data_IF_749241626639
#
_entry.id   IF_749241626639
#
_cell.length_a   1.000
_cell.length_b   1.000
_cell.length_c   1.000
_cell.angle_alpha   90.00
_cell.angle_beta   90.00
_cell.angle_gamma   90.00
#
_symmetry.space_group_name_H-M   'P 1'
#
loop_
_entity.id
_entity.type
_entity.pdbx_description
1 polymer ?
#
# COMPACT_ATOMS: atom_id res chain seq x y z
N UNK A 1 -10.17 -19.78 -5.20
CA UNK A 1 -9.56 -18.10 -5.45
C UNK A 1 -8.73 -18.27 -6.45
N UNK A 2 -9.55 -17.80 -7.93
CA UNK A 2 -8.21 -18.01 -8.75
C UNK A 2 -7.13 -17.23 -8.58
N UNK A 3 -5.89 -17.45 -9.32
CA UNK A 3 -4.83 -16.71 -9.28
C UNK A 3 -4.81 -15.38 -10.68
N UNK A 4 -4.83 -14.38 -9.88
CA UNK A 4 -5.08 -13.26 -10.75
C UNK A 4 -3.50 -12.73 -11.46
N UNK A 5 -2.66 -13.55 -11.18
CA UNK A 5 -1.18 -12.80 -11.77
C UNK A 5 -0.96 -14.10 -12.83
N UNK A 6 -0.71 -14.12 -13.64
CA UNK A 6 0.27 -15.36 -14.50
C UNK A 6 2.01 -15.49 -14.62
N UNK A 7 2.47 -13.84 -14.36
CA UNK A 7 3.59 -13.68 -15.08
C UNK A 7 4.54 -13.11 -13.08
N UNK A 8 5.47 -12.57 -13.39
CA UNK A 8 6.22 -11.74 -12.63
C UNK A 8 5.76 -10.62 -12.09
N UNK A 9 5.47 -10.32 -10.52
CA UNK A 9 4.77 -9.07 -10.06
C UNK A 9 5.53 -8.03 -9.33
N UNK A 10 5.21 -6.95 -9.83
CA UNK A 10 6.11 -6.22 -8.52
C UNK A 10 5.33 -5.60 -7.60
N UNK A 11 5.62 -5.13 -6.58
CA UNK A 11 4.76 -4.58 -5.35
C UNK A 11 6.02 -3.62 -5.07
N UNK A 12 5.15 -2.27 -4.48
CA UNK A 12 5.44 -1.21 -4.08
C UNK A 12 4.50 -0.58 -3.33
N UNK A 13 5.10 -0.23 -1.93
CA UNK A 13 4.40 0.21 -0.41
C UNK A 13 4.44 1.66 -0.61
N UNK A 14 3.55 3.09 -0.68
CA UNK A 14 3.49 4.12 -0.32
C UNK A 14 2.55 4.78 0.67
N UNK A 15 2.97 5.23 1.75
CA UNK A 15 2.51 6.06 2.38
C UNK A 15 2.23 7.35 2.57
N UNK A 16 0.93 7.80 2.69
CA UNK A 16 -0.07 8.85 2.40
C UNK A 16 -0.46 9.27 3.76
N UNK A 17 -0.03 10.88 3.43
CA UNK A 17 -0.25 12.02 5.06
C UNK A 17 0.40 12.91 5.52
N UNK A 18 0.10 13.74 6.00
CA UNK A 18 0.68 14.83 6.63
C UNK A 18 2.32 14.29 7.56
N UNK A 19 3.12 15.16 7.43
CA UNK A 19 4.46 15.01 8.59
C UNK A 19 4.37 15.39 9.25
N UNK A 20 4.42 14.27 10.52
CA UNK A 20 4.35 14.61 11.85
C UNK A 20 5.01 16.27 12.34
N UNK A 21 6.34 16.05 11.85
CA UNK A 21 6.96 17.64 11.99
C UNK A 21 5.99 18.45 11.38
N UNK A 22 4.95 18.46 10.80
CA UNK A 22 4.11 19.67 10.62
C UNK A 22 2.83 19.94 11.45
N UNK A 23 2.55 18.95 12.34
CA UNK A 23 1.30 18.66 13.42
C UNK A 23 1.60 19.54 14.58
N UNK A 24 0.93 20.48 15.06
CA UNK A 24 0.93 21.36 16.11
C UNK A 24 1.84 20.24 17.11
N UNK A 25 2.48 20.65 17.96
CA UNK A 25 2.98 20.28 19.40
C UNK A 25 2.82 19.58 20.49
N UNK A 26 1.22 19.62 20.68
CA UNK A 26 0.49 18.73 20.94
C UNK A 26 -0.35 17.68 20.38
N UNK A 27 0.07 17.69 19.13
CA UNK A 27 -0.37 16.58 18.15
C UNK A 27 0.71 15.81 17.85
N UNK A 28 1.90 15.74 18.17
CA UNK A 28 3.22 14.98 17.19
C UNK A 28 3.45 13.67 17.94
N UNK A 29 3.12 12.62 17.21
CA UNK A 29 3.29 11.39 18.16
C UNK A 29 5.11 10.83 18.50
N UNK A 30 5.62 12.11 17.55
CA UNK A 30 7.18 11.49 17.43
C UNK A 30 7.42 10.18 16.78
N UNK A 31 6.62 9.57 16.34
CA UNK A 31 7.00 7.64 15.80
C UNK A 31 7.14 7.92 14.47
N UNK A 32 8.55 7.88 13.72
CA UNK A 32 8.77 7.61 12.95
C UNK A 32 8.36 6.50 12.01
N UNK A 33 8.22 6.76 10.49
CA UNK A 33 8.00 5.76 10.01
C UNK A 33 6.49 6.64 9.05
N UNK A 34 5.73 5.28 8.78
CA UNK A 34 4.12 5.00 8.02
C UNK A 34 3.38 5.60 9.04
N UNK A 35 3.57 6.08 10.46
CA UNK A 35 2.78 5.99 11.10
C UNK A 35 1.67 7.04 11.36
N UNK A 36 0.11 7.05 11.48
CA UNK A 36 -0.79 7.84 11.24
C UNK A 36 -1.10 8.47 9.76
N UNK A 37 -0.97 7.50 8.81
CA UNK A 37 -0.60 7.40 7.33
C UNK A 37 -1.38 6.67 6.77
N UNK A 38 -2.16 6.70 5.73
CA UNK A 38 -2.72 5.63 5.10
C UNK A 38 -1.51 4.98 4.17
N UNK A 39 -1.29 3.09 4.12
CA UNK A 39 -0.76 2.87 3.33
C UNK A 39 -1.41 2.71 1.83
N UNK A 40 -0.73 2.90 0.73
CA UNK A 40 -1.02 2.36 -0.99
C UNK A 40 -0.66 1.20 -1.34
N UNK A 41 -0.64 0.44 -1.63
CA UNK A 41 -0.43 -0.78 -2.10
C UNK A 41 -0.12 -0.53 -3.39
N UNK A 42 1.13 -0.31 -4.56
CA UNK A 42 0.80 -0.42 -5.85
C UNK A 42 1.56 -2.34 -6.18
N UNK A 43 0.39 -2.70 -6.98
CA UNK A 43 0.99 -4.52 -7.72
C UNK A 43 0.94 -3.74 -9.33
N UNK A 44 1.85 -4.20 -9.58
CA UNK A 44 1.91 -4.50 -11.18
C UNK A 44 2.89 -5.60 -11.67
N UNK A 45 1.44 -6.61 -12.80
CA UNK A 45 2.19 -7.67 -13.23
C UNK A 45 3.47 -7.16 -14.80
N UNK A 46 4.32 -7.92 -14.65
CA UNK A 46 5.58 -7.37 -16.03
C UNK A 46 5.25 -7.41 -17.15
N UNK A 47 4.88 -6.48 -18.21
CA UNK A 47 4.56 -7.17 -19.59
C UNK A 47 3.55 -7.63 -19.68
N UNK A 48 2.52 -7.19 -18.77
CA UNK A 48 0.75 -7.71 -19.27
C UNK A 48 -0.34 -6.26 -19.44
N UNK A 49 -1.12 -6.48 -20.34
CA UNK A 49 -1.99 -5.32 -20.20
C UNK A 49 -2.09 -5.20 -18.59
N UNK A 50 -2.13 -3.74 -18.17
CA UNK A 50 -2.73 -2.80 -17.05
C UNK A 50 -4.03 -2.93 -17.16
N UNK A 51 -4.47 -3.71 -15.17
CA UNK A 51 -5.82 -3.92 -14.76
C UNK A 51 -5.62 -2.77 -13.65
N UNK A 52 -6.56 -1.85 -13.88
CA UNK A 52 -6.73 -1.18 -12.32
C UNK A 52 -8.41 -1.49 -11.90
N UNK A 53 -8.29 -1.34 -10.61
CA UNK A 53 -10.35 -2.09 -10.44
C UNK A 53 -10.27 -1.13 -9.35
N UNK A 54 -11.09 -0.07 -8.78
CA UNK A 54 -11.60 0.30 -7.24
C UNK A 54 -12.00 -0.80 -6.47
N UNK A 55 -11.13 -1.03 -5.59
CA UNK A 55 -11.49 -1.84 -4.29
C UNK A 55 -11.93 -1.14 -3.20
N UNK A 56 -13.40 -1.40 -3.15
CA UNK A 56 -14.21 -0.89 -1.78
C UNK A 56 -13.81 -1.06 -0.70
N UNK A 57 -13.08 -1.94 -0.24
CA UNK A 57 -12.30 -2.50 0.92
C UNK A 57 -11.38 -3.47 0.63
N UNK A 58 -9.85 -3.02 1.49
CA UNK A 58 -8.60 -3.41 1.25
C UNK A 58 -8.67 -4.28 2.54
N UNK A 59 -8.58 -5.86 2.83
CA UNK A 59 -8.42 -6.69 3.57
C UNK A 59 -6.89 -7.29 3.10
N UNK A 60 -5.63 -6.88 3.40
CA UNK A 60 -4.54 -7.26 3.29
C UNK A 60 -4.42 -8.43 3.90
N UNK A 61 -4.95 -9.38 3.73
CA UNK A 61 -4.27 -10.54 3.92
C UNK A 61 -3.13 -10.80 2.59
N UNK A 62 -2.02 -10.99 3.43
CA UNK A 62 -0.43 -11.23 2.83
C UNK A 62 -0.66 -12.67 1.87
N UNK A 63 -1.23 -12.66 1.16
CA UNK A 63 -0.98 -13.52 -0.39
C UNK A 63 0.27 -13.59 -0.70
N UNK A 64 1.76 -13.85 0.08
CA UNK A 64 2.62 -14.68 -0.53
C UNK A 64 3.36 -15.31 0.12
N UNK A 65 2.36 -16.49 0.18
CA UNK A 65 2.48 -18.26 0.81
C UNK A 65 3.85 -18.84 -0.20
N UNK A 66 4.75 -18.59 0.02
CA UNK A 66 5.13 -20.23 -0.78
C UNK A 66 4.86 -21.39 -0.30
#
# INVERSE_FOLDING_TARGET
>A
MENIFGGIVEVDETYIGGKDKNKHVKKKSKIRGGSNKEAVLGIIERRSNLKLEHIERLIIILLVKL
#
